data_IF_267725952315
#
_entry.id   IF_267725952315
#
_cell.length_a   1.000
_cell.length_b   1.000
_cell.length_c   1.000
_cell.angle_alpha   90.00
_cell.angle_beta   90.00
_cell.angle_gamma   90.00
#
_symmetry.space_group_name_H-M   'P 1'
#
loop_
_entity.id
_entity.type
_entity.pdbx_description
1 polymer ?
#
# COMPACT_ATOMS: atom_id res chain seq x y z
N UNK A 1 -1.95 14.38 3.40
CA UNK A 1 -0.51 14.17 3.66
C UNK A 1 -0.05 12.35 2.57
N UNK A 2 0.30 12.71 1.43
CA UNK A 2 0.27 11.07 0.54
C UNK A 2 1.00 11.16 -0.06
N UNK A 3 2.53 11.31 0.22
CA UNK A 3 4.04 10.81 -0.48
C UNK A 3 4.60 9.79 0.67
N UNK A 4 4.19 8.58 -0.26
CA UNK A 4 5.44 7.42 0.12
C UNK A 4 5.12 7.17 1.36
N UNK A 5 4.09 7.04 2.47
CA UNK A 5 4.54 6.47 3.72
C UNK A 5 4.35 4.84 3.51
N UNK A 6 5.71 4.17 4.26
CA UNK A 6 5.73 2.32 4.19
C UNK A 6 4.47 1.98 4.43
N UNK A 7 4.06 0.25 4.05
CA UNK A 7 2.93 0.06 4.80
C UNK A 7 3.44 -0.91 5.87
N UNK A 8 2.76 -0.56 6.92
CA UNK A 8 2.88 -1.76 8.23
C UNK A 8 1.94 -2.63 8.29
N UNK A 9 2.61 -3.71 8.76
CA UNK A 9 2.06 -5.20 9.07
C UNK A 9 0.62 -4.90 9.96
N UNK A 10 0.67 -4.14 10.40
CA UNK A 10 -0.65 -3.87 11.53
C UNK A 10 -1.88 -3.02 10.71
N UNK A 11 -1.84 -3.14 9.70
CA UNK A 11 -3.18 -2.69 8.53
C UNK A 11 -3.19 -3.45 7.60
N UNK A 12 -2.64 -4.55 7.50
CA UNK A 12 -2.55 -5.80 6.23
C UNK A 12 -4.17 -6.39 6.47
N UNK A 13 -5.03 -6.67 5.48
CA UNK A 13 -5.87 -7.11 5.62
C UNK A 13 -6.03 -8.83 5.07
N UNK A 14 -4.96 -8.71 3.83
CA UNK A 14 -4.61 -9.79 2.99
C UNK A 14 -3.06 -9.07 2.03
N UNK A 15 -2.41 -10.50 2.35
CA UNK A 15 -1.58 -10.33 0.70
C UNK A 15 -1.79 -11.71 0.05
N UNK A 16 -1.27 -12.14 -1.34
CA UNK A 16 -1.40 -12.82 -2.22
C UNK A 16 -0.36 -13.33 -1.84
N UNK A 17 -0.62 -14.98 -1.65
CA UNK A 17 0.32 -16.26 -1.38
C UNK A 17 1.62 -16.36 -1.98
N UNK A 18 1.53 -16.16 -3.01
CA UNK A 18 2.85 -15.77 -3.63
C UNK A 18 3.78 -14.70 -3.45
N UNK A 19 3.45 -13.59 -2.76
CA UNK A 19 4.29 -12.54 -2.26
C UNK A 19 5.70 -12.84 -1.57
N UNK A 20 6.73 -12.63 -2.07
CA UNK A 20 8.03 -12.89 -1.28
C UNK A 20 9.05 -11.66 -1.39
N UNK A 21 10.00 -11.92 -0.09
CA UNK A 21 10.55 -10.28 -0.03
C UNK A 21 11.54 -9.88 -1.20
N UNK A 22 11.80 -8.47 -1.76
CA UNK A 22 12.82 -8.53 -2.66
C UNK A 22 11.70 -8.02 -3.77
N UNK A 23 10.83 -8.89 -4.05
CA UNK A 23 9.62 -8.41 -5.21
C UNK A 23 8.61 -6.72 -5.03
N UNK A 24 8.94 -6.12 -6.63
CA UNK A 24 7.57 -5.56 -6.86
C UNK A 24 6.14 -5.85 -6.43
N UNK A 25 5.78 -4.64 -5.80
CA UNK A 25 4.27 -4.99 -5.29
C UNK A 25 3.61 -4.38 -5.84
N UNK A 26 2.01 -4.19 -5.46
CA UNK A 26 1.37 -3.27 -5.49
C UNK A 26 0.13 -3.40 -4.16
N UNK A 27 0.22 -2.01 -3.79
CA UNK A 27 -0.72 -1.75 -2.64
C UNK A 27 -1.97 -1.10 -3.18
N UNK A 28 -3.17 -2.11 -2.82
CA UNK A 28 -4.66 -1.66 -3.20
C UNK A 28 -5.35 -1.67 -1.70
N UNK A 29 -6.66 -0.54 -1.96
CA UNK A 29 -7.71 -0.97 -0.85
C UNK A 29 -8.55 -1.96 -1.35
N UNK A 30 -9.59 -2.38 -0.70
CA UNK A 30 -10.76 -3.05 -0.30
C UNK A 30 -11.37 -3.06 -1.34
N UNK A 31 -11.49 -1.70 -2.23
CA UNK A 31 -12.51 -1.56 -3.56
C UNK A 31 -11.15 -1.76 -4.92
N UNK A 32 -10.44 -2.61 -4.36
CA UNK A 32 -9.57 -2.59 -5.65
C UNK A 32 -8.93 -1.54 -6.23
N UNK A 33 -8.94 -0.39 -5.58
CA UNK A 33 -8.00 0.82 -5.99
C UNK A 33 -6.61 0.62 -5.69
N UNK A 34 -5.72 1.31 -7.22
CA UNK A 34 -4.57 1.38 -6.74
C UNK A 34 -3.97 2.34 -5.34
N UNK A 35 -3.29 2.12 -4.48
CA UNK A 35 -2.90 3.37 -3.63
C UNK A 35 -1.60 3.70 -3.66
N UNK A 36 -0.82 2.40 -3.71
CA UNK A 36 0.21 2.68 -4.32
C UNK A 36 1.38 1.74 -4.81
N UNK A 37 2.59 1.60 -5.38
CA UNK A 37 3.59 0.78 -5.75
C UNK A 37 5.07 0.91 -4.81
N UNK A 38 5.57 -0.22 -4.59
CA UNK A 38 6.67 -0.72 -4.03
C UNK A 38 7.58 -1.84 -3.72
N UNK A 39 8.22 -2.33 -2.83
CA UNK A 39 8.89 -3.54 -2.68
C UNK A 39 8.97 -4.06 -1.56
N UNK A 40 8.31 -5.36 -1.78
CA UNK A 40 7.64 -5.84 -0.21
C UNK A 40 9.27 -6.93 0.75
N UNK A 41 9.11 -6.40 1.67
CA UNK A 41 10.02 -6.35 2.59
C UNK A 41 9.72 -7.83 3.62
N UNK A 42 8.72 -8.18 3.28
CA UNK A 42 7.96 -9.70 3.96
C UNK A 42 7.03 -11.01 3.03
N UNK A 43 6.93 -11.65 3.15
CA UNK A 43 6.41 -12.55 2.79
C UNK A 43 4.73 -12.81 3.21
N UNK A 44 4.10 -13.44 2.64
CA UNK A 44 2.20 -13.03 2.76
C UNK A 44 1.99 -14.20 4.19
N UNK A 45 2.88 -15.11 4.62
CA UNK A 45 3.00 -15.76 5.95
C UNK A 45 3.06 -14.46 7.31
N UNK A 46 4.51 -13.90 6.85
CA UNK A 46 4.50 -12.65 7.72
C UNK A 46 3.85 -11.16 7.74
N UNK A 47 3.58 -11.00 6.61
CA UNK A 47 2.36 -10.18 6.34
C UNK A 47 0.73 -10.47 7.56
N UNK A 48 0.24 -12.12 7.37
CA UNK A 48 -0.65 -12.44 8.05
C UNK A 48 -0.36 -12.26 9.57
N UNK A 49 0.77 -12.72 10.22
CA UNK A 49 0.83 -12.86 11.43
C UNK A 49 1.44 -11.67 12.14
N UNK A 50 2.37 -10.75 11.63
CA UNK A 50 2.94 -9.99 12.35
C UNK A 50 1.71 -8.49 12.56
N UNK A 51 2.03 -8.02 13.55
CA UNK A 51 1.51 -6.84 13.63
C UNK A 51 2.01 -5.55 13.87
N UNK A 52 3.75 -5.45 14.23
CA UNK A 52 5.07 -4.45 14.13
C UNK A 52 5.60 -4.51 12.82
N UNK A 53 6.17 -3.62 12.22
CA UNK A 53 7.45 -3.28 11.19
C UNK A 53 6.62 -2.98 10.01
N UNK A 54 7.32 -2.85 9.29
CA UNK A 54 7.36 -2.60 7.54
C UNK A 54 7.07 -3.29 7.04
N UNK A 55 6.44 -3.96 6.12
CA UNK A 55 5.91 -4.91 5.09
C UNK A 55 5.96 -4.44 3.62
N UNK A 56 5.55 -3.79 3.38
CA UNK A 56 5.89 -3.23 2.35
C UNK A 56 6.59 -1.66 2.11
N UNK A 57 8.22 -1.68 1.47
CA UNK A 57 9.01 0.08 1.28
C UNK A 57 8.23 0.36 0.00
N UNK A 58 7.21 1.24 0.33
CA UNK A 58 6.24 2.20 -0.96
C UNK A 58 7.22 3.25 -1.49
N UNK A 59 7.54 2.81 -2.89
CA UNK A 59 8.38 4.01 -3.66
C UNK A 59 7.68 5.50 -3.93
N UNK A 60 6.41 4.71 -4.50
CA UNK A 60 5.34 6.38 -4.87
C UNK A 60 4.22 6.03 -4.62
N UNK A 61 3.35 6.69 -4.23
CA UNK A 61 2.07 6.43 -3.77
C UNK A 61 1.19 6.98 -5.36
N UNK A 62 0.21 6.04 -5.62
CA UNK A 62 -0.81 6.24 -6.94
C UNK A 62 -2.04 6.84 -6.45
N UNK A 63 -2.24 7.50 -5.29
CA UNK A 63 -3.57 8.40 -4.73
C UNK A 63 -2.85 10.26 -5.11
N UNK A 64 -3.36 10.37 -6.30
CA UNK A 64 -3.12 11.81 -6.42
C UNK A 64 -3.69 12.45 -5.54
N UNK A 65 -2.50 13.98 -5.06
CA UNK A 65 -3.03 14.53 -4.38
C UNK A 65 -4.05 15.85 -4.71
N UNK A 66 -4.36 15.48 -5.87
CA UNK A 66 -5.01 16.78 -6.58
C UNK A 66 -6.57 16.13 -6.75
N UNK A 67 -6.80 14.91 -6.71
CA UNK A 67 -8.10 14.77 -6.83
C UNK A 67 -9.34 14.84 -5.61
N UNK A 68 -8.83 15.39 -4.18
CA UNK A 68 -9.59 16.51 -3.42
C UNK A 68 -9.62 17.25 -3.63
N UNK A 69 -9.53 18.16 -4.99
CA UNK A 69 -9.65 19.32 -5.46
C UNK A 69 -10.57 19.62 -6.66
N UNK A 70 -10.58 18.55 -6.67
CA UNK A 70 -12.13 18.49 -8.41
C UNK A 70 -13.38 19.01 -7.86
N UNK A 71 -13.92 18.34 -6.47
CA UNK A 71 -15.13 18.72 -6.38
C UNK A 71 -15.50 20.53 -5.71
N UNK A 72 -14.07 21.28 -5.62
CA UNK A 72 -14.41 22.48 -5.08
C UNK A 72 -14.88 23.49 -6.47
N UNK A 73 -14.78 22.66 -7.80
CA UNK A 73 -14.97 23.25 -9.01
C UNK A 73 -16.13 23.78 -9.85
N UNK A 74 -16.92 23.04 -9.27
CA UNK A 74 -18.52 23.23 -9.58
C UNK A 74 -19.43 23.28 -8.51
N UNK A 75 -19.56 24.90 -8.73
CA UNK A 75 -20.89 25.29 -8.41
C UNK A 75 -21.23 26.39 -9.11
#
# INVERSE_FOLDING_TARGET
>A
MGAGRNVMHGFILKADPWLIVGQPCLVVDEDDNLVAHGVSNSTSEEMAVMKKGVAVKVREGALDKDALNLTAIDS
#
